data_IF_654900207245
#
_entry.id   IF_654900207245
#
_cell.length_a   1.000
_cell.length_b   1.000
_cell.length_c   1.000
_cell.angle_alpha   90.00
_cell.angle_beta   90.00
_cell.angle_gamma   90.00
#
_symmetry.space_group_name_H-M   'P 1'
#
loop_
_entity.id
_entity.type
_entity.pdbx_description
1 polymer ?
#
# COMPACT_ATOMS: atom_id res chain seq x y z
N UNK A 1 -20.02 -2.14 18.17
CA UNK A 1 -18.58 -2.94 17.43
C UNK A 1 -18.08 -1.43 16.95
N UNK A 2 -16.79 -1.03 17.12
CA UNK A 2 -16.39 0.39 16.33
C UNK A 2 -15.72 0.23 14.99
N UNK A 3 -16.17 1.30 14.65
CA UNK A 3 -16.08 1.31 13.03
C UNK A 3 -14.22 0.66 12.56
N UNK A 4 -13.56 1.45 13.44
CA UNK A 4 -11.98 0.77 13.29
C UNK A 4 -11.71 -0.52 13.69
N UNK A 5 -12.47 -1.18 14.53
CA UNK A 5 -12.32 -2.69 14.98
C UNK A 5 -12.64 -3.76 13.46
N UNK A 6 -13.80 -3.21 13.05
CA UNK A 6 -14.95 -4.19 11.68
C UNK A 6 -13.40 -3.34 10.63
N UNK A 7 -12.85 -2.64 10.47
CA UNK A 7 -12.06 -2.58 9.42
C UNK A 7 -10.80 -3.07 9.93
N UNK A 8 -10.04 -3.43 10.82
CA UNK A 8 -9.11 -4.20 11.05
C UNK A 8 -9.42 -5.63 11.04
N UNK A 9 -10.49 -5.80 11.18
CA UNK A 9 -11.22 -7.42 11.06
C UNK A 9 -10.91 -7.81 9.50
N UNK A 10 -12.08 -7.04 8.81
CA UNK A 10 -12.41 -6.84 7.76
C UNK A 10 -10.66 -7.14 6.55
N UNK A 11 -9.47 -6.69 6.94
CA UNK A 11 -8.33 -6.51 6.88
C UNK A 11 -7.22 -7.69 6.58
N UNK A 12 -8.02 -8.41 7.95
CA UNK A 12 -7.05 -9.22 8.48
C UNK A 12 -7.61 -10.74 7.72
N UNK A 13 -9.45 -10.58 7.29
CA UNK A 13 -9.65 -11.74 6.68
C UNK A 13 -9.36 -11.92 5.29
N UNK A 14 -9.07 -10.35 4.71
CA UNK A 14 -8.63 -10.23 3.24
C UNK A 14 -7.34 -10.77 3.22
N UNK A 15 -6.31 -10.69 4.16
CA UNK A 15 -5.01 -11.23 4.09
C UNK A 15 -5.06 -12.84 4.15
N UNK A 16 -5.71 -13.17 5.21
CA UNK A 16 -5.84 -14.89 5.45
C UNK A 16 -6.77 -15.42 4.02
N UNK A 17 -7.23 -14.35 3.05
CA UNK A 17 -8.18 -15.20 2.15
C UNK A 17 -7.66 -15.82 1.08
N UNK A 18 -7.69 -16.66 0.29
CA UNK A 18 -6.46 -17.15 -0.37
C UNK A 18 -6.75 -16.80 -2.16
N UNK A 19 -8.13 -16.28 -2.35
CA UNK A 19 -8.32 -16.19 -3.30
C UNK A 19 -8.65 -14.74 -4.45
N UNK A 20 -8.84 -13.63 -3.03
CA UNK A 20 -9.10 -12.10 -3.07
C UNK A 20 -7.38 -11.90 -3.00
N UNK A 21 -7.38 -11.52 -4.50
CA UNK A 21 -5.99 -10.89 -4.47
C UNK A 21 -5.72 -9.33 -4.50
N UNK A 22 -7.26 -8.49 -4.51
CA UNK A 22 -7.37 -7.09 -4.73
C UNK A 22 -7.74 -6.37 -3.02
N UNK A 23 -7.85 -5.44 -2.62
CA UNK A 23 -8.80 -4.81 -1.19
C UNK A 23 -8.54 -3.49 -1.75
N UNK A 24 -9.78 -2.67 -1.47
CA UNK A 24 -9.59 -1.32 -1.49
C UNK A 24 -10.53 -0.58 -0.53
N UNK A 25 -9.25 0.29 0.66
CA UNK A 25 -9.52 0.54 2.11
C UNK A 25 -10.30 2.13 1.77
N UNK A 26 -11.48 2.03 2.53
CA UNK A 26 -12.26 3.30 2.58
C UNK A 26 -13.54 2.86 3.37
N UNK A 27 -13.73 4.52 4.01
CA UNK A 27 -15.29 4.30 5.03
C UNK A 27 -14.42 4.30 6.48
N UNK A 28 -13.20 4.49 6.97
CA UNK A 28 -12.62 5.03 7.96
C UNK A 28 -11.80 5.98 8.13
N UNK A 29 -11.64 6.39 8.97
CA UNK A 29 -10.83 8.27 8.59
C UNK A 29 -9.34 7.90 8.10
N UNK A 30 -8.35 8.68 7.98
CA UNK A 30 -7.35 7.82 6.72
C UNK A 30 -6.28 8.16 7.97
N UNK A 31 -6.11 8.73 9.43
CA UNK A 31 -5.45 7.96 10.01
C UNK A 31 -5.34 6.49 10.51
N UNK A 32 -7.21 6.14 10.89
CA UNK A 32 -7.06 4.93 11.40
C UNK A 32 -6.93 3.94 10.51
N UNK A 33 -7.17 4.05 8.88
CA UNK A 33 -6.83 3.33 7.87
C UNK A 33 -5.24 2.71 7.79
N UNK A 34 -4.64 3.98 7.92
CA UNK A 34 -2.75 3.43 8.06
C UNK A 34 -2.59 2.74 8.85
N UNK A 35 -2.90 3.17 10.05
CA UNK A 35 -2.59 2.55 11.82
C UNK A 35 -3.32 1.00 11.24
N UNK A 36 -4.82 0.82 10.82
CA UNK A 36 -4.71 -0.40 10.71
C UNK A 36 -4.85 -1.35 10.03
N UNK A 37 -4.06 -1.18 8.54
CA UNK A 37 -3.14 -1.79 7.69
C UNK A 37 -2.40 -2.18 8.48
N UNK A 38 -1.32 -0.99 8.57
CA UNK A 38 0.09 -1.43 8.68
C UNK A 38 -0.33 -2.41 10.58
N UNK A 39 -0.71 -2.47 11.20
CA UNK A 39 -1.06 -3.14 12.28
C UNK A 39 -1.08 -4.18 11.94
N UNK A 40 -2.27 -4.97 10.98
CA UNK A 40 -2.65 -5.99 10.33
C UNK A 40 -1.81 -6.72 9.20
N UNK A 41 -1.04 -5.87 8.49
CA UNK A 41 0.55 -7.01 8.11
C UNK A 41 1.46 -7.01 8.92
N UNK A 42 1.60 -6.14 10.06
CA UNK A 42 3.10 -6.90 10.45
C UNK A 42 2.19 -7.73 11.74
N UNK A 43 0.86 -8.10 12.07
CA UNK A 43 0.22 -9.60 12.74
C UNK A 43 0.68 -10.83 12.02
N UNK A 44 0.82 -10.68 10.50
CA UNK A 44 0.90 -11.69 10.10
C UNK A 44 2.51 -12.15 9.39
N UNK A 45 3.20 -11.41 10.52
CA UNK A 45 4.69 -11.76 10.80
C UNK A 45 5.56 -11.49 9.61
N UNK A 46 6.46 -12.31 9.17
CA UNK A 46 7.92 -11.77 8.57
C UNK A 46 7.17 -11.32 7.42
N UNK A 47 6.44 -10.40 6.96
CA UNK A 47 5.99 -10.13 5.14
C UNK A 47 7.07 -8.91 4.87
N UNK A 48 7.30 -9.21 3.23
CA UNK A 48 8.05 -8.27 2.72
C UNK A 48 7.05 -7.53 1.26
N UNK A 49 6.85 -6.43 1.55
CA UNK A 49 5.98 -6.11 0.66
C UNK A 49 6.51 -4.23 0.08
N UNK A 50 5.65 -4.16 -1.02
CA UNK A 50 6.07 -2.74 -2.04
C UNK A 50 4.99 -1.41 -1.89
N UNK A 51 5.58 -0.56 -1.48
CA UNK A 51 4.62 0.71 -1.49
C UNK A 51 4.79 1.06 -2.82
N UNK A 52 3.80 1.29 -3.75
CA UNK A 52 4.01 2.39 -4.92
C UNK A 52 3.51 3.75 -4.74
N UNK A 53 3.82 4.69 -4.36
CA UNK A 53 3.53 5.97 -4.62
C UNK A 53 3.06 6.47 -5.29
N UNK A 54 2.18 7.25 -5.80
CA UNK A 54 1.70 8.12 -7.14
C UNK A 54 1.26 9.03 -6.60
N UNK A 55 2.16 10.17 -7.58
CA UNK A 55 2.05 11.69 -7.24
C UNK A 55 2.25 12.05 -5.83
N UNK A 56 2.87 11.76 -5.31
CA UNK A 56 3.56 12.30 -3.97
C UNK A 56 4.44 12.93 -3.88
N UNK A 57 4.86 14.13 -3.28
CA UNK A 57 6.05 14.67 -3.28
C UNK A 57 7.34 13.84 -2.71
N UNK A 58 8.14 15.08 -2.77
CA UNK A 58 9.79 14.26 -2.38
C UNK A 58 9.85 13.53 -1.32
N UNK A 59 8.88 13.77 -0.12
CA UNK A 59 8.92 13.27 0.97
C UNK A 59 7.52 12.43 1.30
N UNK A 60 7.62 11.76 0.08
CA UNK A 60 6.22 10.56 0.40
C UNK A 60 6.37 9.24 1.19
N UNK A 61 7.85 9.15 0.86
CA UNK A 61 7.97 7.75 1.76
C UNK A 61 7.26 8.24 3.21
N UNK A 62 7.89 9.48 3.91
CA UNK A 62 7.81 9.81 5.08
C UNK A 62 6.39 10.05 5.65
N UNK A 63 5.82 10.90 4.47
CA UNK A 63 4.44 11.28 4.54
C UNK A 63 3.31 9.95 4.49
N UNK A 64 3.64 8.77 3.59
CA UNK A 64 3.07 7.40 3.96
C UNK A 64 3.03 7.21 5.40
N UNK A 65 4.00 7.13 6.44
CA UNK A 65 3.90 6.76 7.65
C UNK A 65 3.54 7.86 8.68
N UNK A 66 3.85 9.29 8.42
CA UNK A 66 3.08 10.29 9.17
C UNK A 66 1.31 10.43 9.27
N UNK A 67 0.81 9.90 7.87
CA UNK A 67 -0.28 9.42 8.30
C UNK A 67 -0.94 8.59 8.82
N UNK A 68 -0.24 7.29 9.45
CA UNK A 68 -0.30 6.71 10.56
C UNK A 68 0.18 7.14 12.00
N UNK A 69 0.05 8.58 12.00
CA UNK A 69 1.61 9.15 13.34
C UNK A 69 2.50 8.64 13.69
N UNK A 70 3.35 7.89 12.62
CA UNK A 70 4.77 7.46 12.78
C UNK A 70 5.85 8.50 12.32
N UNK A 71 5.86 9.26 13.30
CA UNK A 71 6.92 10.75 12.72
C UNK A 71 8.47 10.37 13.35
N UNK A 72 8.54 9.11 13.98
CA UNK A 72 10.20 8.75 13.72
C UNK A 72 10.62 7.62 12.94
N UNK A 73 9.48 7.31 12.39
CA UNK A 73 10.65 6.07 11.45
C UNK A 73 11.61 6.41 10.13
N UNK A 74 12.96 6.25 10.25
CA UNK A 74 13.70 6.17 9.27
C UNK A 74 13.94 5.67 8.15
N UNK A 75 12.71 6.41 7.06
CA UNK A 75 13.10 5.93 5.82
C UNK A 75 14.17 5.38 5.18
N UNK A 76 14.13 4.80 3.74
CA UNK A 76 15.62 4.76 2.93
C UNK A 76 15.43 5.95 1.99
N UNK A 77 16.99 6.14 1.85
CA UNK A 77 17.14 7.22 1.07
C UNK A 77 16.66 7.51 -0.51
N UNK A 78 16.51 6.10 -0.87
CA UNK A 78 16.57 6.38 -2.49
C UNK A 78 15.28 5.05 -2.77
N UNK A 79 14.54 5.42 -3.54
CA UNK A 79 13.46 4.28 -3.83
C UNK A 79 14.06 2.72 -4.58
N UNK A 80 13.30 1.92 -4.41
CA UNK A 80 13.83 0.01 -4.21
C UNK A 80 15.26 -0.44 -2.93
N UNK A 81 15.20 0.94 -2.25
CA UNK A 81 16.19 0.32 -0.75
C UNK A 81 14.89 -0.36 0.30
N UNK A 82 15.25 -1.54 0.33
CA UNK A 82 14.32 -2.00 1.57
C UNK A 82 14.61 -1.46 3.05
N UNK A 83 13.74 -1.16 3.72
CA UNK A 83 13.77 -1.21 4.96
C UNK A 83 13.06 -2.08 6.33
N UNK A 84 13.22 -2.46 7.11
CA UNK A 84 12.72 -3.03 8.41
C UNK A 84 11.58 -1.89 8.89
N UNK A 85 10.44 -2.14 8.96
CA UNK A 85 9.45 -1.74 10.66
C UNK A 85 8.95 -2.79 10.62
N UNK A 86 9.54 -3.12 12.13
CA UNK A 86 9.21 -4.52 13.10
C UNK A 86 9.64 -5.69 12.02
N UNK A 87 8.28 -6.40 12.00
CA UNK A 87 8.01 -8.00 10.86
C UNK A 87 8.51 -7.80 9.66
N UNK A 88 7.84 -6.36 9.57
CA UNK A 88 7.56 -6.15 7.80
C UNK A 88 9.18 -5.70 6.91
N UNK A 89 9.43 -6.18 5.65
CA UNK A 89 10.24 -5.37 4.81
C UNK A 89 9.85 -4.72 4.00
N UNK A 90 9.88 -3.31 4.16
CA UNK A 90 9.13 -2.69 3.02
C UNK A 90 10.03 -2.10 2.16
N UNK A 91 9.68 -2.05 0.69
CA UNK A 91 10.32 -1.16 -0.48
C UNK A 91 9.20 -0.24 -0.66
N UNK A 92 10.23 1.01 -1.40
CA UNK A 92 9.11 1.95 -1.77
C UNK A 92 9.43 2.45 -3.24
N UNK A 93 8.40 2.29 -3.89
CA UNK A 93 8.67 2.69 -5.59
C UNK A 93 7.45 3.77 -5.75
N UNK A 94 7.78 4.64 -6.63
CA UNK A 94 6.98 5.88 -7.59
C UNK A 94 6.59 5.23 -8.80
N UNK A 95 5.38 4.78 -8.61
CA UNK A 95 4.01 5.38 -9.56
C UNK A 95 3.65 6.00 -10.96
N UNK A 96 3.95 6.32 -12.24
CA UNK A 96 4.05 7.18 -12.75
C UNK A 96 3.07 6.60 -13.88
N UNK A 97 2.32 7.49 -14.60
CA UNK A 97 2.04 7.05 -16.18
C UNK A 97 2.81 7.52 -17.34
N UNK A 98 4.00 7.59 -17.00
CA UNK A 98 5.01 7.77 -18.17
C UNK A 98 5.93 7.05 -18.19
N UNK A 99 5.90 6.26 -17.28
CA UNK A 99 6.82 4.84 -17.22
C UNK A 99 5.88 3.70 -16.10
N UNK A 100 5.52 3.00 -17.22
CA UNK A 100 4.99 1.84 -16.68
C UNK A 100 6.28 0.95 -16.31
N UNK A 101 7.12 0.80 -15.38
CA UNK A 101 8.13 0.69 -14.55
C UNK A 101 8.00 -1.01 -14.75
N UNK A 102 8.09 -2.05 -15.64
CA UNK A 102 7.98 -3.30 -15.20
C UNK A 102 8.68 -4.22 -14.10
N UNK A 103 9.71 -2.78 -13.73
CA UNK A 103 10.28 -3.57 -12.56
C UNK A 103 10.30 -4.40 -11.21
N UNK A 104 9.50 -4.34 -10.84
CA UNK A 104 8.23 -4.87 -10.03
C UNK A 104 7.31 -6.18 -10.35
N UNK A 105 7.63 -6.03 -11.26
CA UNK A 105 6.15 -7.48 -11.81
C UNK A 105 6.44 -8.85 -12.02
N UNK A 106 7.80 -8.80 -12.03
CA UNK A 106 8.50 -10.36 -11.70
C UNK A 106 8.78 -10.75 -10.24
N UNK A 107 8.40 -9.67 -9.24
CA UNK A 107 8.98 -9.35 -8.00
C UNK A 107 7.61 -9.96 -7.09
N UNK A 108 7.65 -11.41 -6.29
CA UNK A 108 6.61 -11.98 -5.59
C UNK A 108 6.55 -11.52 -4.40
N UNK A 109 6.31 -10.29 -4.10
CA UNK A 109 5.84 -9.78 -2.81
C UNK A 109 4.60 -10.25 -1.96
N UNK A 110 5.12 -10.25 -0.72
CA UNK A 110 3.43 -10.87 0.15
C UNK A 110 2.58 -9.45 0.15
N UNK A 111 2.84 -8.57 0.09
CA UNK A 111 1.76 -7.57 -0.32
C UNK A 111 2.21 -6.49 -1.22
N UNK A 112 1.38 -5.93 -1.62
CA UNK A 112 1.61 -4.31 -1.92
C UNK A 112 0.79 -3.20 -2.06
N UNK A 113 1.19 -2.17 -1.63
CA UNK A 113 0.12 -0.83 -1.56
C UNK A 113 0.20 0.21 -2.39
N UNK A 114 -0.78 0.52 -3.15
CA UNK A 114 -1.20 1.66 -3.56
C UNK A 114 -1.29 3.25 -2.98
N UNK A 115 -0.76 3.96 -2.90
CA UNK A 115 -1.11 5.46 -2.29
C UNK A 115 -0.67 6.43 -2.96
N UNK A 116 -1.51 7.42 -2.45
CA UNK A 116 -2.81 7.82 -2.12
C UNK A 116 -3.61 7.29 -3.32
N UNK A 117 -4.91 6.57 -3.80
CA UNK A 117 -5.88 6.05 -4.42
C UNK A 117 -6.61 7.40 -5.11
N UNK A 118 -6.14 8.14 -4.05
CA UNK A 118 -7.50 9.54 -4.75
C UNK A 118 -6.86 10.25 -5.83
N UNK A 119 -5.78 10.38 -6.08
CA UNK A 119 -4.86 11.27 -6.90
C UNK A 119 -5.23 10.24 -8.41
N UNK A 120 -5.54 8.87 -8.33
CA UNK A 120 -6.19 8.41 -9.90
C UNK A 120 -7.27 8.40 -10.19
N UNK A 121 -8.31 8.78 -9.30
CA UNK A 121 -9.66 8.59 -9.45
C UNK A 121 -10.62 9.30 -10.52
N UNK A 122 -9.70 10.23 -11.09
CA UNK A 122 -10.22 10.89 -12.27
C UNK A 122 -9.48 10.90 -13.61
N UNK A 123 -8.65 10.12 -13.78
CA UNK A 123 -7.59 9.49 -14.92
C UNK A 123 -7.61 8.37 -15.50
N UNK A 124 -8.48 7.95 -16.29
CA UNK A 124 -8.67 7.02 -17.06
C UNK A 124 -7.63 6.17 -17.27
N UNK A 125 -6.66 6.75 -17.79
CA UNK A 125 -4.91 6.51 -17.99
C UNK A 125 -4.52 5.58 -16.85
N UNK A 126 -4.68 6.35 -15.62
CA UNK A 126 -3.80 6.17 -14.18
C UNK A 126 -4.68 4.82 -13.48
N UNK A 127 -6.42 4.32 -13.62
CA UNK A 127 -7.03 3.94 -13.84
C UNK A 127 -6.65 2.12 -14.43
N UNK A 128 -6.82 2.72 -16.07
CA UNK A 128 -5.99 1.71 -16.87
C UNK A 128 -4.53 0.94 -16.63
N UNK A 129 -3.90 1.77 -16.10
CA UNK A 129 -2.19 1.77 -15.71
C UNK A 129 -2.65 0.73 -14.64
N UNK A 130 -3.14 1.28 -13.37
CA UNK A 130 -3.66 0.57 -12.00
C UNK A 130 -4.34 -0.88 -12.55
N UNK A 131 -5.00 -1.31 -13.17
CA UNK A 131 -5.45 -2.45 -13.86
C UNK A 131 -3.92 -3.01 -14.39
N UNK A 132 -3.82 -2.73 -15.54
CA UNK A 132 -2.81 -3.88 -15.92
C UNK A 132 -1.95 -3.74 -14.92
N UNK A 133 -1.47 -3.15 -14.31
CA UNK A 133 -0.55 -3.44 -13.32
C UNK A 133 -0.69 -4.41 -11.75
N UNK A 134 -2.12 -4.68 -11.78
CA UNK A 134 -3.13 -5.56 -10.88
C UNK A 134 -2.87 -7.20 -11.38
N UNK A 135 -3.13 -7.34 -12.87
CA UNK A 135 -3.22 -8.44 -13.60
C UNK A 135 -1.54 -8.92 -13.65
N UNK A 136 -0.71 -8.18 -14.13
CA UNK A 136 0.64 -8.33 -14.47
C UNK A 136 1.73 -9.06 -13.01
N UNK A 137 1.15 -8.38 -11.95
CA UNK A 137 1.89 -8.43 -10.82
C UNK A 137 1.67 -10.46 -10.10
N UNK A 138 3.04 -10.38 -9.80
CA UNK A 138 3.18 -11.35 -8.70
C UNK A 138 2.74 -11.49 -7.44
N UNK A 139 2.46 -10.20 -6.96
CA UNK A 139 2.53 -10.13 -5.98
C UNK A 139 1.14 -10.34 -5.45
N UNK A 140 1.25 -11.04 -4.37
CA UNK A 140 0.09 -12.05 -3.15
C UNK A 140 -1.09 -11.22 -3.28
N UNK A 141 -0.76 -10.35 -2.25
CA UNK A 141 -2.13 -9.12 -2.21
C UNK A 141 -2.04 -7.78 -2.50
N UNK A 142 -2.61 -6.96 -2.93
CA UNK A 142 -2.70 -5.65 -3.71
C UNK A 142 -3.90 -4.57 -2.81
N UNK A 143 -3.49 -4.00 -2.09
CA UNK A 143 -4.15 -3.13 -1.37
C UNK A 143 -4.23 -1.37 -1.89
N UNK A 144 -5.18 -0.96 -2.23
CA UNK A 144 -5.17 0.25 -2.92
C UNK A 144 -6.24 1.12 -1.36
N UNK A 145 -5.08 1.63 -0.65
CA UNK A 145 -5.56 2.60 0.20
C UNK A 145 -5.83 4.21 0.40
N UNK A 146 -7.38 4.45 0.01
CA UNK A 146 -8.08 5.80 -0.64
C UNK A 146 -7.92 6.42 1.01
N UNK A 147 -7.58 8.06 0.91
CA UNK A 147 -7.96 8.58 1.70
C UNK A 147 -9.77 8.98 1.78
N UNK A 148 -9.71 9.85 2.57
CA UNK A 148 -11.54 10.46 2.95
C UNK A 148 -11.16 11.77 2.52
N UNK A 149 -12.12 12.21 1.66
CA UNK A 149 -12.08 13.83 1.45
C UNK A 149 -12.74 14.55 1.90
#
# INVERSE_FOLDING_TARGET
MSDVKNAYDQIIDFLNNETEKTLLLRGIADKEKHQALLKALNAQGNLKGLINLIHTTKDGMENFFRWAELYKVNVPKKYGQGMKLSNLTIFFDNLTTKSSSDKYDNYAFDFMIVWPIQSVTKNEKEIQMLKEMAERQKTKKIIYNAPIG
#
